data_IF_661742673688
#
_entry.id   IF_661742673688
#
_cell.length_a   1.000
_cell.length_b   1.000
_cell.length_c   1.000
_cell.angle_alpha   90.00
_cell.angle_beta   90.00
_cell.angle_gamma   90.00
#
_symmetry.space_group_name_H-M   'P 1'
#
loop_
_entity.id
_entity.type
_entity.pdbx_description
1 polymer ?
#
# COMPACT_ATOMS: atom_id res chain seq x y z
N UNK A 1 6.04 30.10 -4.28
CA UNK A 1 5.73 29.41 -5.13
C UNK A 1 6.35 28.16 -4.91
N UNK A 2 5.70 27.23 -4.98
CA UNK A 2 6.32 25.65 -4.69
C UNK A 2 6.76 24.94 -6.35
N UNK A 3 8.36 24.09 -6.44
CA UNK A 3 8.14 23.96 -7.82
C UNK A 3 7.77 22.61 -7.91
N UNK A 4 7.42 21.56 -6.70
CA UNK A 4 7.19 19.95 -6.89
C UNK A 4 6.06 19.33 -5.30
N UNK A 5 5.52 19.16 -5.88
CA UNK A 5 4.45 18.62 -4.82
C UNK A 5 4.70 17.39 -4.50
N UNK A 6 4.98 16.87 -2.66
CA UNK A 6 5.21 15.93 -2.37
C UNK A 6 4.26 15.02 -2.14
N UNK A 7 3.43 14.25 -2.33
CA UNK A 7 2.43 13.48 -1.92
C UNK A 7 3.08 11.87 -1.38
N UNK A 8 2.01 11.83 0.04
CA UNK A 8 2.31 10.26 0.38
C UNK A 8 1.10 10.43 1.40
N UNK A 9 0.36 8.86 1.38
CA UNK A 9 -1.18 8.33 1.86
C UNK A 9 -2.23 9.62 1.58
N UNK A 10 -2.47 10.50 0.50
CA UNK A 10 -3.81 11.45 -0.05
C UNK A 10 -4.47 10.73 -0.42
N UNK A 11 -5.91 10.40 0.27
CA UNK A 11 -7.12 9.71 0.13
C UNK A 11 -7.68 10.55 -0.56
N UNK A 12 -7.28 11.41 -2.07
CA UNK A 12 -7.78 11.79 -3.23
C UNK A 12 -6.73 11.68 -4.19
N UNK A 13 -7.29 11.96 -5.02
CA UNK A 13 -6.85 11.77 -6.90
C UNK A 13 -6.66 13.40 -7.16
N UNK A 14 -5.11 14.12 -7.58
CA UNK A 14 -4.82 14.69 -7.92
C UNK A 14 -5.56 15.27 -8.95
N UNK A 15 -6.38 16.39 -9.67
CA UNK A 15 -6.70 16.79 -10.70
C UNK A 15 -5.44 17.03 -11.41
N UNK A 16 -5.86 17.35 -13.04
CA UNK A 16 -4.68 18.13 -13.63
C UNK A 16 -4.49 19.23 -13.60
N UNK A 17 -5.21 20.26 -13.25
CA UNK A 17 -4.98 21.27 -12.23
C UNK A 17 -4.53 21.78 -11.41
N UNK A 18 -4.22 20.52 -10.36
CA UNK A 18 -3.75 21.01 -8.94
C UNK A 18 -1.99 20.00 -9.53
N UNK A 19 -2.19 19.20 -10.55
CA UNK A 19 -0.61 18.91 -11.00
C UNK A 19 -0.01 19.89 -11.46
N UNK A 20 -0.46 20.54 -12.27
CA UNK A 20 0.07 21.73 -13.12
C UNK A 20 0.46 22.81 -12.31
N UNK A 21 -0.14 23.46 -10.86
CA UNK A 21 0.28 24.33 -9.79
C UNK A 21 1.44 24.42 -9.91
N UNK A 22 2.49 23.14 -10.26
CA UNK A 22 4.26 23.72 -9.88
C UNK A 22 4.53 23.23 -11.16
N UNK A 23 5.76 23.62 -11.59
CA UNK A 23 6.74 23.43 -12.99
C UNK A 23 6.89 21.85 -12.82
N UNK A 24 7.30 21.44 -12.13
CA UNK A 24 7.45 19.64 -11.80
C UNK A 24 6.31 18.69 -11.86
N UNK A 25 5.46 19.25 -11.53
CA UNK A 25 4.36 18.27 -10.72
C UNK A 25 4.34 17.92 -10.07
N UNK A 26 4.11 16.55 -9.40
CA UNK A 26 4.14 15.93 -7.95
C UNK A 26 4.50 14.37 -8.46
N UNK A 27 5.15 13.91 -7.65
CA UNK A 27 5.48 12.65 -6.95
C UNK A 27 4.86 12.09 -5.93
N UNK A 28 4.20 10.85 -5.55
CA UNK A 28 4.10 10.34 -4.51
C UNK A 28 4.76 8.79 -4.62
N UNK A 29 4.54 8.88 -2.90
CA UNK A 29 5.31 7.71 -2.33
C UNK A 29 4.12 6.93 -2.00
N UNK A 30 4.51 5.33 -2.75
CA UNK A 30 3.48 4.40 -2.76
C UNK A 30 3.70 3.28 -1.88
N UNK A 31 3.25 2.90 -0.97
CA UNK A 31 3.36 1.71 -0.05
C UNK A 31 3.48 0.27 -0.57
N UNK A 32 4.13 -0.44 -2.00
CA UNK A 32 4.79 -1.22 -3.03
C UNK A 32 4.92 -1.38 -3.77
N UNK A 33 5.31 -2.28 -4.30
CA UNK A 33 6.39 -2.55 -5.17
C UNK A 33 5.68 -2.51 -7.13
N UNK A 34 5.25 -0.87 -7.54
CA UNK A 34 4.28 -1.26 -8.72
C UNK A 34 5.14 -1.78 -9.54
N UNK A 35 4.50 -1.77 -10.64
CA UNK A 35 2.60 -2.03 -10.68
C UNK A 35 2.14 -2.94 -10.13
N UNK A 36 2.40 -3.52 -9.07
CA UNK A 36 1.45 -4.27 -8.08
C UNK A 36 0.48 -3.25 -6.90
N UNK A 37 -0.58 -3.83 -6.93
CA UNK A 37 -0.93 -3.16 -5.63
C UNK A 37 -1.80 -1.29 -5.41
N UNK A 38 -1.61 -0.91 -7.17
CA UNK A 38 -1.90 0.46 -7.29
C UNK A 38 -3.39 0.44 -6.14
N UNK A 39 -3.85 1.29 -5.25
CA UNK A 39 -4.72 1.48 -4.71
C UNK A 39 -4.39 2.21 -3.39
N UNK A 40 -5.25 2.20 -2.54
CA UNK A 40 -5.87 3.17 -1.32
C UNK A 40 -5.35 2.19 -0.26
N UNK A 41 -4.91 0.94 -0.46
CA UNK A 41 -4.51 -0.38 0.73
C UNK A 41 -3.14 -1.28 0.41
N UNK A 42 -1.84 -0.78 -0.22
CA UNK A 42 -1.21 -1.58 -0.65
C UNK A 42 -0.19 -2.80 -0.11
N UNK A 43 0.29 -1.87 1.27
CA UNK A 43 0.29 -2.53 2.73
C UNK A 43 -0.37 -3.87 3.12
N UNK A 44 -1.46 -3.31 3.19
CA UNK A 44 -2.30 -4.63 3.83
C UNK A 44 -2.71 -5.66 3.05
N UNK A 45 -2.52 -5.08 1.78
CA UNK A 45 -2.79 -6.39 0.49
C UNK A 45 -1.64 -7.60 0.28
N UNK A 46 -0.41 -6.72 0.87
CA UNK A 46 0.35 -7.40 0.05
C UNK A 46 0.84 -8.56 1.64
N UNK A 47 0.57 -8.36 2.63
CA UNK A 47 0.50 -9.54 4.16
C UNK A 47 -0.71 -10.14 3.69
N UNK A 48 -1.73 -9.68 3.15
CA UNK A 48 -3.11 -10.48 2.98
C UNK A 48 -3.05 -11.65 2.29
N UNK A 49 -2.02 -11.06 0.67
CA UNK A 49 -1.73 -12.20 -0.41
C UNK A 49 -1.09 -13.47 0.28
N UNK A 50 -0.17 -12.80 1.19
CA UNK A 50 1.05 -14.42 1.70
C UNK A 50 2.30 -13.62 0.96
N UNK A 51 2.70 -12.00 0.36
CA UNK A 51 3.71 -11.76 -0.32
C UNK A 51 5.02 -12.26 0.38
N UNK A 52 6.56 -12.74 -0.28
CA UNK A 52 7.22 -12.67 0.47
C UNK A 52 8.07 -11.20 0.74
N UNK A 53 7.78 -10.47 -0.20
CA UNK A 53 8.04 -9.15 -0.50
C UNK A 53 7.53 -8.35 -0.85
N UNK A 54 7.73 -6.74 -0.30
CA UNK A 54 6.87 -5.54 -0.59
C UNK A 54 7.72 -4.92 -0.98
N UNK A 55 7.66 -3.68 -0.83
CA UNK A 55 8.58 -2.10 -0.87
C UNK A 55 7.64 -0.83 -0.67
N UNK A 56 8.73 0.08 -1.29
CA UNK A 56 8.34 1.29 -1.63
C UNK A 56 8.27 1.85 -2.92
N UNK A 57 7.42 2.54 -3.88
CA UNK A 57 8.06 3.00 -5.11
C UNK A 57 7.78 4.62 -5.31
N UNK A 58 8.29 5.04 -5.70
CA UNK A 58 8.21 7.13 -5.78
C UNK A 58 7.97 7.15 -7.52
N UNK A 59 6.76 7.27 -7.31
CA UNK A 59 6.30 7.83 -8.98
C UNK A 59 6.60 9.18 -9.60
N UNK A 60 6.93 9.48 -10.86
CA UNK A 60 5.97 11.05 -10.86
C UNK A 60 4.43 10.87 -11.59
N UNK A 61 3.91 11.61 -10.68
CA UNK A 61 2.13 11.41 -10.87
C UNK A 61 1.76 11.92 -11.90
N UNK A 62 0.84 11.04 -12.21
CA UNK A 62 0.13 11.07 -13.57
C UNK A 62 -1.83 11.72 -13.23
N UNK A 63 -2.63 11.96 -14.31
CA UNK A 63 -3.76 11.23 -13.73
C UNK A 63 -4.18 9.93 -13.88
N UNK A 64 -3.59 8.53 -14.06
CA UNK A 64 -3.69 7.45 -14.00
C UNK A 64 -3.37 7.48 -12.40
N UNK A 65 -4.29 6.77 -11.86
CA UNK A 65 -4.23 6.14 -10.47
C UNK A 65 -2.60 5.06 -9.94
N UNK A 66 -1.82 5.97 -9.52
CA UNK A 66 -0.46 5.18 -9.04
C UNK A 66 0.23 4.50 -10.23
N UNK A 67 -0.50 4.99 -11.54
CA UNK A 67 0.00 4.67 -13.37
C UNK A 67 1.60 5.42 -13.60
N UNK A 68 1.85 6.50 -13.18
CA UNK A 68 2.80 7.07 -13.40
C UNK A 68 4.39 6.48 -13.31
N UNK A 69 5.43 7.22 -14.40
CA UNK A 69 6.33 6.47 -14.66
C UNK A 69 7.26 6.26 -12.83
N UNK A 70 7.86 5.15 -12.73
CA UNK A 70 8.59 4.76 -11.65
C UNK A 70 9.89 5.74 -11.31
N UNK A 71 10.44 6.38 -10.61
CA UNK A 71 11.46 7.41 -10.51
C UNK A 71 12.71 6.81 -9.38
N UNK A 72 11.98 5.65 -8.27
CA UNK A 72 12.88 4.98 -7.31
C UNK A 72 11.65 3.78 -6.61
N UNK A 73 12.65 3.02 -6.31
CA UNK A 73 12.33 1.44 -5.61
C UNK A 73 12.77 0.97 -4.91
N UNK A 74 12.65 0.67 -3.90
CA UNK A 74 13.33 -0.14 -3.01
C UNK A 74 12.40 -1.16 -2.36
N UNK A 75 13.00 -2.75 -1.93
CA UNK A 75 12.21 -3.63 -1.86
C UNK A 75 13.15 -4.32 -0.49
N UNK A 76 12.20 -5.02 0.02
CA UNK A 76 12.05 -5.66 1.11
C UNK A 76 10.98 -6.49 1.46
N UNK A 77 11.82 -7.81 1.82
CA UNK A 77 11.10 -8.98 3.03
C UNK A 77 10.05 -8.66 3.92
N UNK A 78 8.99 -9.47 3.94
CA UNK A 78 7.91 -9.28 4.75
C UNK A 78 8.39 -10.54 5.62
N UNK A 79 8.31 -10.38 6.91
CA UNK A 79 8.65 -11.33 8.09
C UNK A 79 7.55 -12.07 8.11
N UNK A 80 7.22 -13.24 8.46
CA UNK A 80 6.20 -14.08 8.43
C UNK A 80 5.53 -13.90 10.07
N UNK A 81 5.50 -13.56 10.87
CA UNK A 81 4.95 -12.89 11.79
C UNK A 81 4.70 -10.93 11.80
N UNK A 82 5.11 -10.49 11.04
CA UNK A 82 4.91 -9.12 11.00
C UNK A 82 4.11 -8.79 10.50
N UNK A 83 3.39 -7.63 11.46
CA UNK A 83 2.20 -6.84 11.42
C UNK A 83 2.05 -6.08 10.08
N UNK A 84 0.88 -5.51 9.69
CA UNK A 84 0.62 -4.29 9.01
C UNK A 84 1.55 -3.00 9.55
N UNK A 85 1.16 -2.70 10.73
CA UNK A 85 1.95 -1.18 11.31
C UNK A 85 2.98 -1.49 11.45
N UNK A 86 3.52 -2.89 11.63
CA UNK A 86 5.55 -3.00 11.59
C UNK A 86 6.28 -2.56 10.38
N UNK A 87 5.21 -3.05 9.35
CA UNK A 87 5.86 -3.35 8.25
C UNK A 87 5.31 -1.98 7.57
N UNK A 88 4.74 -0.98 7.51
CA UNK A 88 4.13 0.17 7.40
C UNK A 88 5.08 1.23 7.93
N UNK A 89 5.64 0.91 9.21
CA UNK A 89 6.33 1.81 9.89
C UNK A 89 8.22 1.69 9.40
N UNK A 90 8.60 0.27 9.23
CA UNK A 90 9.79 -0.22 8.24
C UNK A 90 9.55 1.14 6.93
N UNK A 91 8.62 0.86 6.13
CA UNK A 91 8.00 1.09 4.95
C UNK A 91 8.49 2.54 4.35
N UNK A 92 7.69 3.09 6.00
CA UNK A 92 7.95 4.44 6.15
C UNK A 92 9.26 5.29 6.41
N UNK A 93 10.34 5.13 6.76
CA UNK A 93 11.47 4.92 7.28
C UNK A 93 12.28 4.66 5.90
N UNK A 94 11.97 3.91 5.31
CA UNK A 94 13.16 3.63 3.77
C UNK A 94 12.34 4.73 2.47
N UNK A 95 10.86 4.94 2.42
CA UNK A 95 10.93 5.78 1.79
C UNK A 95 11.17 7.22 2.12
N UNK A 96 11.97 7.83 2.76
CA UNK A 96 11.80 8.95 2.77
C UNK A 96 13.50 9.18 2.31
N UNK A 97 14.67 8.24 2.39
CA UNK A 97 15.75 8.05 1.50
C UNK A 97 15.36 7.77 -0.20
N UNK A 98 13.99 7.00 -0.73
CA UNK A 98 14.03 7.23 -2.19
C UNK A 98 13.17 8.43 -2.43
N UNK A 99 12.00 9.52 -1.68
CA UNK A 99 11.51 10.52 -2.05
C UNK A 99 12.51 11.74 -2.34
N UNK A 100 13.96 11.23 -1.51
CA UNK A 100 15.14 12.66 -1.48
C UNK A 100 15.77 12.00 -3.04
N UNK A 101 15.38 10.98 -2.66
CA UNK A 101 16.73 10.37 -4.46
C UNK A 101 15.84 10.60 -5.86
N UNK A 102 14.64 10.35 -5.84
CA UNK A 102 13.64 11.12 -6.52
C UNK A 102 13.49 12.69 -7.01
N UNK A 103 13.26 13.25 -6.04
CA UNK A 103 13.72 14.86 -5.89
C UNK A 103 15.29 14.92 -6.79
N UNK A 104 15.70 14.18 -6.58
CA UNK A 104 17.14 15.34 -7.13
C UNK A 104 17.49 14.21 -8.41
N UNK A 105 16.45 13.54 -8.72
CA UNK A 105 16.48 13.13 -10.50
C UNK A 105 15.74 14.12 -11.10
N UNK A 106 14.61 15.22 -10.45
CA UNK A 106 14.11 16.16 -10.61
C UNK A 106 14.81 17.48 -11.16
N UNK A 107 15.53 17.54 -10.06
CA UNK A 107 16.37 18.72 -10.35
C UNK A 107 16.78 19.56 -11.66
N UNK A 108 17.33 18.24 -12.58
CA UNK A 108 17.78 18.82 -13.51
C UNK A 108 16.92 18.18 -14.66
N UNK A 109 15.59 17.75 -14.24
CA UNK A 109 14.54 17.99 -15.30
C UNK A 109 13.85 18.44 -16.25
N UNK A 110 13.89 18.81 -17.60
CA UNK A 110 13.26 19.63 -18.26
C UNK A 110 11.90 20.07 -18.32
N UNK A 111 11.53 19.48 -17.28
CA UNK A 111 9.68 19.01 -17.32
C UNK A 111 9.24 18.65 -18.25
N UNK A 112 9.37 17.81 -19.22
CA UNK A 112 8.76 17.92 -20.81
C UNK A 112 9.32 16.21 -21.38
N UNK A 113 10.69 15.90 -21.11
CA UNK A 113 11.36 14.53 -21.34
C UNK A 113 10.81 13.82 -20.66
N UNK A 114 10.42 12.04 -21.07
CA UNK A 114 10.20 11.17 -20.33
C UNK A 114 11.10 10.92 -18.94
N UNK A 115 10.31 10.96 -17.92
CA UNK A 115 11.21 10.93 -16.74
C UNK A 115 10.53 9.24 -16.32
N UNK A 116 12.03 8.51 -15.73
CA UNK A 116 11.38 7.39 -14.73
C UNK A 116 11.51 6.30 -15.90
N UNK A 117 10.78 4.97 -15.28
CA UNK A 117 10.55 3.71 -15.63
C UNK A 117 8.98 3.55 -16.39
N UNK A 118 8.77 3.39 -16.93
CA UNK A 118 7.26 2.95 -17.34
C UNK A 118 6.59 1.93 -16.84
N UNK A 119 5.58 1.50 -16.31
CA UNK A 119 5.18 0.70 -15.42
C UNK A 119 4.70 -0.46 -16.63
N UNK A 120 4.99 -2.02 -16.26
CA UNK A 120 4.42 -2.99 -17.54
C UNK A 120 2.69 -2.96 -16.71
N UNK A 121 1.87 -2.97 -18.06
CA UNK A 121 0.55 -2.87 -17.70
C UNK A 121 0.04 -4.19 -17.84
N UNK A 122 0.49 -5.23 -17.97
CA UNK A 122 0.34 -6.75 -17.58
C UNK A 122 0.67 -7.34 -16.39
N UNK A 123 1.86 -6.43 -15.07
CA UNK A 123 1.59 -6.69 -14.07
C UNK A 123 0.95 -5.86 -13.15
N UNK A 124 -0.53 -5.08 -13.76
CA UNK A 124 -1.09 -4.29 -12.64
C UNK A 124 -1.89 -5.43 -12.05
N UNK A 125 -1.65 -5.00 -10.30
CA UNK A 125 -2.65 -5.40 -9.59
C UNK A 125 -3.58 -4.14 -8.54
N UNK A 126 -4.28 -4.54 -8.03
CA UNK A 126 -5.46 -3.16 -7.59
C UNK A 126 -5.38 -3.63 -5.71
N UNK A 127 -5.10 -2.47 -5.18
CA UNK A 127 -5.39 -2.49 -3.55
C UNK A 127 -6.12 -1.73 -3.50
N UNK A 128 -8.04 -2.43 -2.91
CA UNK A 128 -8.77 -1.60 -2.46
C UNK A 128 -8.49 -1.31 -1.36
N UNK A 129 -9.35 0.01 -0.84
CA UNK A 129 -10.03 0.16 0.11
C UNK A 129 -10.57 -0.72 0.70
N UNK A 130 -10.07 -1.22 2.56
CA UNK A 130 -10.73 -2.67 3.09
C UNK A 130 -12.25 -1.99 3.33
N UNK A 131 -12.86 -3.13 3.93
CA UNK A 131 -14.45 -2.83 4.11
C UNK A 131 -14.49 -3.50 5.47
N UNK A 132 -15.29 -3.26 6.49
CA UNK A 132 -15.55 -3.81 7.66
C UNK A 132 -15.36 -5.08 7.56
N UNK A 133 -16.44 -5.86 6.73
CA UNK A 133 -16.95 -6.91 6.65
C UNK A 133 -15.82 -7.78 6.00
N UNK A 134 -14.73 -7.13 5.72
CA UNK A 134 -13.51 -8.28 4.94
C UNK A 134 -12.90 -8.43 6.45
N UNK A 135 -13.11 -8.14 7.58
CA UNK A 135 -12.41 -8.67 8.84
C UNK A 135 -13.14 -9.12 9.25
N UNK A 136 -14.63 -10.22 8.76
CA UNK A 136 -15.38 -11.73 9.09
C UNK A 136 -14.36 -12.22 8.74
N UNK A 137 -13.64 -13.69 9.60
CA UNK A 137 -13.11 -14.76 9.37
C UNK A 137 -13.89 -15.59 8.57
N UNK A 138 -13.44 -16.76 6.98
CA UNK A 138 -14.15 -17.15 6.52
C UNK A 138 -12.97 -18.32 7.17
N UNK A 139 -13.64 -19.61 7.51
CA UNK A 139 -13.11 -20.81 8.36
C UNK A 139 -12.96 -21.98 7.33
N UNK A 140 -13.26 -21.91 6.19
CA UNK A 140 -13.03 -22.33 5.11
C UNK A 140 -11.48 -22.04 4.46
N UNK A 141 -11.05 -20.96 4.56
CA UNK A 141 -9.90 -20.70 4.19
C UNK A 141 -8.70 -21.76 4.79
N UNK A 142 -7.43 -21.37 4.13
CA UNK A 142 -6.22 -22.42 5.10
C UNK A 142 -5.90 -21.60 6.38
N UNK A 143 -5.07 -22.41 7.09
CA UNK A 143 -4.52 -21.55 8.55
C UNK A 143 -4.01 -20.83 8.36
N UNK A 144 -2.63 -20.94 7.42
CA UNK A 144 -1.70 -19.60 6.59
C UNK A 144 -3.10 -18.03 6.09
N UNK A 145 -3.99 -18.84 5.05
CA UNK A 145 -4.60 -17.27 4.85
C UNK A 145 -5.12 -16.64 5.99
N UNK A 146 -5.46 -17.13 7.35
CA UNK A 146 -6.82 -17.13 8.58
C UNK A 146 -5.19 -15.70 9.00
N UNK A 147 -4.00 -16.41 9.27
CA UNK A 147 -2.86 -15.86 9.99
C UNK A 147 -2.36 -14.57 9.21
N UNK A 148 -2.16 -14.57 7.80
CA UNK A 148 -2.11 -13.33 7.14
C UNK A 148 -3.21 -12.41 7.30
N UNK A 149 -4.44 -12.75 6.94
CA UNK A 149 -5.49 -11.75 7.64
C UNK A 149 -5.68 -11.17 8.89
N UNK A 150 -5.43 -11.92 9.60
CA UNK A 150 -5.39 -11.32 11.29
C UNK A 150 -4.24 -10.52 11.28
N UNK A 151 -2.77 -10.30 11.03
CA UNK A 151 -1.86 -9.53 11.23
C UNK A 151 -1.87 -8.30 10.52
N UNK A 152 -2.51 -8.77 8.46
CA UNK A 152 -2.73 -7.57 7.84
C UNK A 152 -4.28 -6.55 7.89
N UNK A 153 -4.56 -7.26 8.67
CA UNK A 153 -6.06 -5.95 9.22
C UNK A 153 -6.30 -4.90 10.23
N UNK A 154 -4.92 -5.35 11.08
CA UNK A 154 -4.37 -4.55 12.36
C UNK A 154 -4.14 -3.16 11.65
N UNK A 155 -4.27 -2.18 12.74
CA UNK A 155 -5.51 -2.30 13.64
C UNK A 155 -6.81 -2.73 13.16
N UNK A 156 -7.27 -1.83 12.13
CA UNK A 156 -8.12 -2.37 11.31
C UNK A 156 -8.65 -2.48 9.79
N UNK A 157 -9.69 -3.25 9.19
CA UNK A 157 -10.70 -3.75 10.22
C UNK A 157 -11.15 -4.33 11.31
N UNK A 158 -9.63 -5.15 11.55
CA UNK A 158 -9.65 -5.91 12.42
C UNK A 158 -10.26 -7.52 12.22
N UNK A 159 -9.50 -8.61 12.39
CA UNK A 159 -10.38 -9.88 12.13
C UNK A 159 -11.15 -10.46 12.98
N UNK A 160 -12.15 -10.44 12.98
CA UNK A 160 -13.27 -11.22 13.82
C UNK A 160 -13.89 -12.67 13.55
N UNK A 161 -14.61 -13.35 13.95
CA UNK A 161 -15.28 -14.36 13.88
C UNK A 161 -17.04 -13.82 15.16
N UNK A 162 -17.93 -14.71 14.95
CA UNK A 162 -18.64 -14.96 15.89
C UNK A 162 -19.37 -16.53 16.79
N UNK A 163 -19.03 -16.34 18.02
CA UNK A 163 -19.41 -17.51 18.93
C UNK A 163 -20.64 -17.49 18.83
N UNK A 164 -21.83 -18.77 17.81
CA UNK A 164 -22.89 -19.08 18.37
C UNK A 164 -23.24 -19.47 19.45
N UNK A 165 -24.44 -19.51 20.18
CA UNK A 165 -24.55 -20.06 22.12
C UNK A 165 -25.95 -20.34 21.82
N UNK A 166 -26.40 -21.76 22.18
CA UNK A 166 -27.53 -21.69 22.34
C UNK A 166 -28.76 -20.88 23.22
N UNK A 167 -29.76 -20.20 22.52
CA UNK A 167 -30.56 -19.18 23.60
C UNK A 167 -29.84 -18.01 23.55
N UNK A 168 -28.63 -17.82 22.98
CA UNK A 168 -28.31 -16.38 23.09
C UNK A 168 -27.87 -15.63 21.92
N UNK A 169 -27.45 -14.16 22.13
CA UNK A 169 -27.40 -13.37 20.78
C UNK A 169 -25.75 -13.95 20.42
N UNK A 170 -25.46 -14.07 19.20
CA UNK A 170 -24.22 -14.38 18.86
C UNK A 170 -23.19 -13.07 19.47
N UNK A 171 -22.26 -13.79 19.63
CA UNK A 171 -21.13 -13.13 20.17
C UNK A 171 -20.07 -12.92 19.51
N UNK A 172 -19.82 -11.49 19.16
CA UNK A 172 -18.09 -11.05 18.20
C UNK A 172 -17.25 -11.39 19.30
N UNK A 173 -16.06 -12.31 18.50
CA UNK A 173 -14.75 -12.68 18.91
C UNK A 173 -14.13 -11.84 18.29
N UNK A 174 -12.84 -10.56 18.55
CA UNK A 174 -11.62 -10.34 17.66
C UNK A 174 -10.66 -11.03 18.04
N UNK A 175 -9.77 -11.28 16.89
CA UNK A 175 -8.85 -12.10 16.77
C UNK A 175 -7.31 -11.22 17.17
N UNK A 176 -6.72 -11.26 17.69
CA UNK A 176 -5.40 -9.59 18.00
C UNK A 176 -4.34 -10.74 17.79
N UNK A 177 -3.96 -12.07 17.46
CA UNK A 177 -2.89 -12.54 17.35
C UNK A 177 -3.38 -14.45 17.04
N UNK A 178 -2.26 -15.12 16.14
CA UNK A 178 -2.47 -15.77 15.51
C UNK A 178 -1.10 -16.99 15.35
N UNK A 179 -1.13 -17.84 15.79
CA UNK A 179 -0.38 -18.74 15.03
C UNK A 179 -0.58 -20.40 13.95
N UNK A 180 0.28 -20.56 13.28
CA UNK A 180 0.02 -21.78 12.76
C UNK A 180 0.38 -22.94 13.54
N UNK A 181 0.21 -24.00 13.84
CA UNK A 181 0.54 -25.20 14.75
C UNK A 181 1.11 -26.55 13.79
#
# INVERSE_FOLDING_TARGET
AADLLVVCDYGQILSNEALATTPLGGINLHGSLLPKYRGAAPVHWAIYNGDLETGVTVIHMTPRLDGGPILERVTVTIESTETMPQLEARLSNLGRSCVLSAMLQLEDWDGTSLIGELQDASQVSKAPRLTKEQGQIQWEQSAEQIKNQVRAFQPWPGSYTWLLQEAQEPLRLVLGDTRVG
#
